data_IF_482421978728
#
_entry.id   IF_482421978728
#
_cell.length_a   1.000
_cell.length_b   1.000
_cell.length_c   1.000
_cell.angle_alpha   90.00
_cell.angle_beta   90.00
_cell.angle_gamma   90.00
#
_symmetry.space_group_name_H-M   'P 1'
#
loop_
_entity.id
_entity.type
_entity.pdbx_description
1 polymer ?
#
# COMPACT_ATOMS: atom_id res chain seq x y z
N UNK A 1 41.31 -25.57 -30.82
CA UNK A 1 39.73 -26.13 -30.82
C UNK A 1 39.32 -26.17 -28.82
N UNK A 2 38.39 -25.11 -28.45
CA UNK A 2 38.22 -24.42 -27.22
C UNK A 2 37.32 -25.35 -26.51
N UNK A 3 37.99 -25.31 -24.82
CA UNK A 3 37.57 -26.48 -24.08
C UNK A 3 36.26 -25.79 -23.41
N UNK A 4 35.10 -26.76 -23.45
CA UNK A 4 34.11 -25.86 -22.39
C UNK A 4 34.08 -26.07 -20.86
N UNK A 5 34.73 -24.73 -20.15
CA UNK A 5 34.91 -24.90 -18.95
C UNK A 5 34.04 -24.77 -17.90
N UNK A 6 33.39 -25.88 -17.16
CA UNK A 6 32.26 -26.20 -16.21
C UNK A 6 32.19 -24.38 -15.24
N UNK A 7 30.95 -23.86 -15.20
CA UNK A 7 30.82 -22.78 -14.02
C UNK A 7 30.62 -23.43 -12.90
N UNK A 8 31.16 -23.69 -11.63
CA UNK A 8 31.31 -24.46 -10.64
C UNK A 8 31.07 -23.43 -9.47
N UNK A 9 29.36 -23.49 -9.35
CA UNK A 9 28.98 -22.56 -8.05
C UNK A 9 30.10 -22.78 -6.58
N UNK A 10 30.85 -22.03 -5.98
CA UNK A 10 31.39 -21.96 -4.57
C UNK A 10 30.76 -20.47 -3.78
N UNK A 11 29.96 -20.78 -3.66
CA UNK A 11 29.17 -20.15 -2.10
C UNK A 11 29.60 -20.92 -1.11
N UNK A 12 31.24 -20.76 -0.32
CA UNK A 12 31.29 -20.98 0.52
C UNK A 12 32.27 -19.40 1.33
N UNK A 13 31.20 -19.48 2.25
CA UNK A 13 31.92 -18.23 3.49
C UNK A 13 33.68 -18.27 4.22
N UNK A 14 33.99 -16.77 3.48
CA UNK A 14 35.69 -16.79 3.96
C UNK A 14 35.10 -15.43 4.57
N UNK A 15 34.99 -14.83 5.82
CA UNK A 15 35.35 -13.36 6.31
C UNK A 15 36.75 -12.94 5.93
N UNK A 16 36.40 -12.28 4.90
CA UNK A 16 37.51 -11.32 4.35
C UNK A 16 37.26 -10.03 4.66
N UNK A 17 38.00 -9.29 5.60
CA UNK A 17 37.63 -8.35 6.08
C UNK A 17 38.39 -7.03 5.46
N UNK A 18 38.83 -7.21 4.49
CA UNK A 18 39.41 -6.24 3.81
C UNK A 18 39.29 -5.75 1.90
N UNK A 19 38.06 -6.10 1.89
CA UNK A 19 37.19 -5.80 0.32
C UNK A 19 35.57 -4.51 0.80
N UNK A 20 36.11 -4.25 1.82
CA UNK A 20 35.16 -3.18 2.34
C UNK A 20 35.32 -1.33 1.61
N UNK A 21 36.35 -1.20 0.57
CA UNK A 21 36.57 -0.50 0.34
C UNK A 21 35.92 0.28 -1.24
N UNK A 22 35.46 -0.57 -2.23
CA UNK A 22 34.96 -0.65 -3.40
C UNK A 22 33.69 -1.56 -3.46
N UNK A 23 32.44 -1.37 -3.22
CA UNK A 23 31.33 -0.35 -3.69
C UNK A 23 30.85 -0.07 -2.82
N UNK A 24 30.50 1.19 -2.91
CA UNK A 24 29.15 1.77 -2.02
C UNK A 24 28.07 1.87 -2.86
N UNK A 25 27.29 0.84 -2.73
CA UNK A 25 25.89 0.32 -3.19
C UNK A 25 24.92 1.06 -2.46
N UNK A 26 24.71 1.97 -2.82
CA UNK A 26 23.78 2.74 -2.33
C UNK A 26 21.98 2.36 -2.67
N UNK A 27 21.95 0.75 -2.92
CA UNK A 27 20.64 0.45 -3.10
C UNK A 27 19.25 1.13 -2.81
N UNK A 28 19.33 1.76 -3.71
CA UNK A 28 16.93 2.17 -3.50
C UNK A 28 16.27 1.03 -3.10
N UNK A 29 15.91 0.66 -2.51
CA UNK A 29 14.70 -0.13 -2.19
C UNK A 29 13.56 0.06 -3.49
N UNK A 30 13.73 1.45 -3.88
CA UNK A 30 12.97 1.46 -4.90
C UNK A 30 13.34 1.09 -6.46
N UNK A 31 14.21 0.65 -6.52
CA UNK A 31 14.43 -0.53 -7.70
C UNK A 31 13.90 -1.82 -7.48
N UNK A 32 13.64 -2.08 -6.69
CA UNK A 32 12.45 -3.44 -6.84
C UNK A 32 11.02 -3.13 -7.59
N UNK A 33 10.98 -4.13 -8.35
CA UNK A 33 9.72 -4.51 -8.63
C UNK A 33 9.29 -5.90 -9.26
N UNK A 34 8.01 -6.13 -9.34
CA UNK A 34 7.68 -7.44 -8.84
C UNK A 34 6.71 -7.28 -10.39
N UNK A 35 6.65 -8.45 -10.81
CA UNK A 35 5.28 -9.04 -11.50
C UNK A 35 3.92 -8.68 -10.61
N UNK A 36 3.06 -7.93 -11.21
CA UNK A 36 1.88 -7.45 -10.17
C UNK A 36 0.61 -8.52 -10.42
N UNK A 37 0.34 -8.81 -9.21
CA UNK A 37 -1.42 -10.13 -8.50
C UNK A 37 -1.73 -9.56 -9.98
N UNK A 38 -2.05 -11.37 -10.18
CA UNK A 38 -3.11 -11.22 -11.47
C UNK A 38 -4.35 -10.32 -11.62
N UNK A 39 -4.53 -10.29 -9.91
CA UNK A 39 -6.28 -9.82 -10.08
C UNK A 39 -6.07 -7.98 -10.27
N UNK A 40 -4.73 -7.38 -9.85
CA UNK A 40 -4.77 -6.26 -10.53
C UNK A 40 -4.37 -5.90 -11.70
N UNK A 41 -3.80 -6.49 -12.63
CA UNK A 41 -3.07 -6.45 -14.17
C UNK A 41 -4.61 -5.82 -14.91
N UNK A 42 -5.64 -5.89 -14.65
CA UNK A 42 -6.96 -4.76 -15.68
C UNK A 42 -6.47 -3.45 -14.79
N UNK A 43 -6.37 -3.05 -13.70
CA UNK A 43 -5.82 -1.67 -12.82
C UNK A 43 -4.72 -0.71 -13.88
N UNK A 44 -3.96 -1.74 -14.00
CA UNK A 44 -2.74 -1.55 -15.23
C UNK A 44 -2.93 -1.04 -16.86
N UNK A 45 -4.07 -1.95 -17.27
CA UNK A 45 -4.62 -1.44 -18.07
C UNK A 45 -5.32 -0.67 -18.55
N UNK A 46 -6.08 -0.18 -17.55
CA UNK A 46 -7.44 0.78 -17.27
C UNK A 46 -7.06 1.89 -17.41
N UNK A 47 -5.21 2.06 -16.49
CA UNK A 47 -4.81 3.60 -16.40
C UNK A 47 -4.08 4.94 -17.59
N UNK A 48 -4.35 5.99 -17.49
CA UNK A 48 -3.84 6.40 -18.78
C UNK A 48 -2.18 6.20 -18.76
N UNK A 49 -1.77 6.65 -19.85
CA UNK A 49 -0.49 5.87 -20.05
C UNK A 49 0.86 6.74 -19.06
N UNK A 50 0.23 7.95 -18.89
CA UNK A 50 1.64 8.47 -17.55
C UNK A 50 1.10 8.68 -16.63
N UNK A 51 -0.13 8.24 -16.15
CA UNK A 51 0.05 7.82 -14.89
C UNK A 51 0.19 6.06 -14.47
N UNK A 52 0.39 5.78 -15.48
CA UNK A 52 1.42 4.04 -15.61
C UNK A 52 2.20 3.90 -15.75
N UNK A 53 2.82 4.56 -16.26
CA UNK A 53 4.68 5.34 -16.54
C UNK A 53 4.97 5.96 -14.37
N UNK A 54 4.31 7.04 -14.89
CA UNK A 54 4.54 7.52 -12.79
C UNK A 54 4.49 6.50 -11.56
N UNK A 55 3.33 5.49 -12.08
CA UNK A 55 2.84 4.32 -10.74
C UNK A 55 3.91 3.36 -11.44
N UNK A 56 4.97 3.13 -12.30
CA UNK A 56 5.76 1.87 -12.49
C UNK A 56 7.34 2.23 -12.08
N UNK A 57 7.86 3.94 -12.73
CA UNK A 57 9.22 4.48 -12.28
C UNK A 57 8.97 6.09 -11.87
N UNK A 58 8.06 6.81 -11.33
CA UNK A 58 7.71 7.56 -11.04
C UNK A 58 7.95 7.47 -9.04
N UNK A 59 7.60 8.97 -8.69
CA UNK A 59 7.80 8.99 -7.20
C UNK A 59 6.92 8.49 -6.33
N UNK A 60 5.17 8.45 -7.08
CA UNK A 60 4.63 7.01 -6.16
C UNK A 60 5.30 5.68 -6.32
N UNK A 61 5.48 5.09 -7.60
CA UNK A 61 6.37 4.01 -7.03
C UNK A 61 7.07 4.05 -6.07
N UNK A 62 8.08 5.07 -5.92
CA UNK A 62 9.37 4.81 -4.99
C UNK A 62 8.75 4.78 -3.82
N UNK A 63 7.63 6.49 -3.33
CA UNK A 63 7.10 5.88 -2.19
C UNK A 63 6.00 4.99 -1.83
N UNK A 64 5.57 3.83 -3.09
CA UNK A 64 4.70 2.72 -2.42
C UNK A 64 5.85 1.39 -1.76
N UNK A 65 6.75 1.48 -2.98
CA UNK A 65 8.32 0.25 -2.32
C UNK A 65 8.85 1.12 -0.93
N UNK A 66 8.94 2.46 -0.62
CA UNK A 66 9.81 2.59 0.52
C UNK A 66 8.87 2.36 2.07
N UNK A 67 7.48 2.49 1.61
CA UNK A 67 6.95 2.58 2.83
C UNK A 67 6.37 0.98 3.01
N UNK A 68 6.01 -0.09 1.72
CA UNK A 68 6.04 -1.30 1.54
C UNK A 68 7.50 -2.16 2.74
N UNK A 69 8.41 -1.73 2.06
CA UNK A 69 9.73 -2.81 2.93
C UNK A 69 9.70 -1.83 4.31
N UNK A 70 9.47 -0.67 4.84
CA UNK A 70 9.47 -0.23 6.26
C UNK A 70 8.25 -0.57 6.90
N UNK A 71 7.18 -1.18 6.36
CA UNK A 71 6.18 -2.00 7.46
C UNK A 71 5.99 -3.23 6.89
N UNK A 72 6.82 -4.30 6.46
CA UNK A 72 6.79 -5.26 5.85
C UNK A 72 6.76 -6.04 7.06
N UNK A 73 8.29 -6.36 8.36
CA UNK A 73 7.37 -6.66 9.35
C UNK A 73 5.95 -6.56 10.29
N UNK A 74 5.46 -5.62 10.10
CA UNK A 74 4.02 -5.14 11.15
C UNK A 74 2.70 -5.84 10.31
N UNK A 75 2.90 -5.98 8.80
CA UNK A 75 1.70 -6.05 8.07
C UNK A 75 1.61 -8.07 8.21
N UNK A 76 0.08 -8.31 8.58
CA UNK A 76 -0.26 -9.75 8.52
C UNK A 76 -0.22 -10.08 7.17
N UNK A 77 -0.22 -11.54 6.76
CA UNK A 77 -0.43 -12.19 5.78
C UNK A 77 -1.57 -12.24 5.66
N UNK A 78 -2.25 -11.43 4.32
CA UNK A 78 -3.49 -11.20 4.21
C UNK A 78 -4.08 -12.04 2.50
N UNK A 79 -3.85 -12.89 2.01
CA UNK A 79 -3.74 -12.99 0.80
C UNK A 79 -5.16 -13.07 -0.18
N UNK A 80 -6.36 -13.37 0.78
CA UNK A 80 -7.69 -13.46 0.73
C UNK A 80 -7.92 -12.05 0.15
N UNK A 81 -7.58 -11.17 1.12
CA UNK A 81 -7.57 -9.78 1.29
C UNK A 81 -7.57 -9.00 0.33
N UNK A 82 -5.87 -9.23 -0.37
CA UNK A 82 -5.41 -8.61 -1.03
C UNK A 82 -5.83 -9.18 -2.55
N UNK A 83 -6.31 -10.51 -2.46
CA UNK A 83 -6.90 -11.14 -3.92
C UNK A 83 -8.08 -10.26 -4.18
N UNK A 84 -9.31 -10.32 -3.19
CA UNK A 84 -10.70 -9.78 -3.09
C UNK A 84 -10.54 -7.86 -3.70
N UNK A 85 -9.48 -7.74 -2.71
CA UNK A 85 -9.46 -6.23 -3.42
C UNK A 85 -8.72 -6.06 -4.50
N UNK A 86 -7.97 -6.63 -4.82
CA UNK A 86 -7.49 -6.44 -6.61
C UNK A 86 -8.63 -6.99 -7.29
N UNK A 87 -9.48 -7.98 -7.49
CA UNK A 87 -10.48 -8.27 -8.39
C UNK A 87 -11.97 -7.37 -8.09
N UNK A 88 -12.04 -6.85 -7.21
CA UNK A 88 -12.74 -5.11 -6.63
C UNK A 88 -12.20 -4.31 -7.24
N UNK A 89 -11.18 -3.38 -7.34
CA UNK A 89 -10.73 -2.25 -7.61
C UNK A 89 -10.83 -2.60 -9.50
N UNK A 90 -10.38 -3.91 -10.14
CA UNK A 90 -10.16 -4.23 -11.29
C UNK A 90 -11.46 -3.85 -11.66
N UNK A 91 -12.69 -5.03 -11.15
CA UNK A 91 -13.88 -4.28 -11.76
C UNK A 91 -14.32 -2.76 -11.59
N UNK A 92 -13.96 -2.28 -10.78
CA UNK A 92 -14.26 -0.86 -10.84
C UNK A 92 -13.49 0.18 -11.82
N UNK A 93 -12.80 -0.09 -12.07
CA UNK A 93 -11.07 0.36 -12.91
C UNK A 93 -11.66 0.23 -14.30
N UNK A 94 -12.00 -1.16 -14.49
CA UNK A 94 -12.70 -1.61 -16.08
C UNK A 94 -14.18 -1.06 -16.28
N UNK A 95 -14.73 -0.81 -15.01
CA UNK A 95 -16.07 0.05 -15.22
C UNK A 95 -16.11 1.42 -16.00
N UNK A 96 -16.80 1.50 -17.67
CA UNK A 96 -16.58 2.75 -18.41
C UNK A 96 -16.94 4.16 -17.72
N UNK A 97 -18.48 3.71 -17.39
CA UNK A 97 -18.93 4.74 -16.02
C UNK A 97 -18.68 5.39 -14.72
N UNK A 98 -17.49 4.79 -14.81
CA UNK A 98 -16.68 5.51 -13.74
C UNK A 98 -14.90 5.67 -13.98
N UNK A 99 -14.37 4.89 -15.25
CA UNK A 99 -13.72 4.95 -15.41
C UNK A 99 -13.62 5.01 -16.98
N UNK A 100 -13.97 6.48 -17.46
CA UNK A 100 -14.20 6.88 -18.67
C UNK A 100 -12.60 7.29 -19.41
N UNK A 101 -13.03 6.91 -20.74
CA UNK A 101 -11.23 7.50 -21.49
C UNK A 101 -11.80 9.10 -21.79
N UNK A 102 -11.01 9.92 -22.29
CA UNK A 102 -10.74 10.88 -22.41
C UNK A 102 -11.01 11.01 -24.13
N UNK A 103 -12.08 11.64 -24.24
CA UNK A 103 -12.37 12.07 -25.86
C UNK A 103 -11.73 13.54 -26.44
N UNK A 104 -11.85 13.52 -27.78
CA UNK A 104 -11.42 14.65 -28.17
C UNK A 104 -12.23 16.05 -27.77
N UNK A 105 -13.27 15.85 -27.10
CA UNK A 105 -14.68 17.00 -26.13
C UNK A 105 -13.46 17.73 -25.08
N UNK A 106 -12.77 16.84 -24.30
CA UNK A 106 -12.39 17.37 -23.61
C UNK A 106 -10.89 18.39 -23.72
N UNK A 107 -10.64 18.50 -25.24
CA UNK A 107 -9.82 19.23 -25.37
C UNK A 107 -8.27 18.91 -24.82
N UNK A 108 -7.57 19.84 -24.13
CA UNK A 108 -6.13 19.65 -23.44
C UNK A 108 -6.28 18.74 -22.32
N UNK A 109 -7.30 18.55 -21.79
CA UNK A 109 -7.45 17.78 -20.62
C UNK A 109 -7.77 16.21 -20.68
N UNK A 110 -7.72 15.44 -22.16
CA UNK A 110 -7.93 14.32 -22.72
C UNK A 110 -7.39 13.63 -21.32
N UNK A 111 -6.03 13.68 -21.67
CA UNK A 111 -5.10 12.59 -20.82
C UNK A 111 -5.22 12.33 -19.25
N UNK A 112 -5.92 13.33 -19.05
CA UNK A 112 -6.27 13.20 -17.18
C UNK A 112 -7.76 12.83 -17.60
N UNK A 113 -8.38 12.45 -18.11
CA UNK A 113 -9.79 11.81 -17.62
C UNK A 113 -9.58 10.56 -17.36
N UNK A 114 -10.65 10.14 -16.65
CA UNK A 114 -10.63 8.58 -16.10
C UNK A 114 -10.02 8.82 -14.43
N UNK A 115 -10.32 7.16 -13.88
CA UNK A 115 -10.04 6.91 -12.55
C UNK A 115 -8.47 7.15 -11.93
N UNK A 116 -7.96 7.71 -11.27
CA UNK A 116 -6.27 7.46 -10.20
C UNK A 116 -6.90 6.29 -9.61
N UNK A 117 -5.99 5.78 -10.67
CA UNK A 117 -5.45 4.17 -9.41
C UNK A 117 -4.28 3.96 -9.28
N UNK A 118 -3.37 5.17 -9.28
CA UNK A 118 -1.77 5.24 -9.64
C UNK A 118 -0.85 4.84 -8.67
N UNK A 119 -1.30 4.66 -7.42
CA UNK A 119 -1.48 4.26 -5.82
C UNK A 119 -1.53 2.83 -5.88
N UNK A 120 -2.58 2.57 -6.47
CA UNK A 120 -2.82 0.88 -6.51
C UNK A 120 -1.88 0.33 -7.55
N UNK A 121 -1.82 0.76 -8.68
CA UNK A 121 -1.02 0.00 -9.56
C UNK A 121 0.37 0.25 -9.10
N UNK A 122 1.02 1.13 -8.54
CA UNK A 122 2.31 1.83 -7.94
C UNK A 122 2.84 0.24 -6.79
N UNK A 123 1.76 -0.21 -6.20
CA UNK A 123 1.72 -0.57 -4.75
C UNK A 123 1.84 -2.30 -5.24
N UNK A 124 0.80 -2.12 -6.61
CA UNK A 124 1.30 -3.66 -6.71
C UNK A 124 2.20 -4.28 -7.85
N UNK A 125 2.93 -3.54 -8.30
CA UNK A 125 4.09 -3.84 -8.83
C UNK A 125 5.18 -3.50 -8.02
N UNK A 126 5.39 -3.62 -6.84
CA UNK A 126 5.64 -2.72 -5.65
C UNK A 126 6.19 -4.32 -4.96
N UNK A 127 6.51 -4.60 -3.41
CA UNK A 127 6.12 -5.49 -2.86
C UNK A 127 4.41 -5.96 -1.88
N UNK A 128 3.81 -6.97 -1.51
CA UNK A 128 2.87 -7.33 -1.19
C UNK A 128 2.17 -6.65 0.32
N UNK A 129 3.48 -6.05 0.77
CA UNK A 129 3.56 -4.85 2.07
C UNK A 129 2.97 -3.60 1.50
N UNK A 130 3.50 -3.26 0.48
CA UNK A 130 3.23 -2.01 -0.39
C UNK A 130 1.43 -2.07 -0.67
N UNK A 131 1.02 -3.33 -0.99
CA UNK A 131 -0.61 -2.65 -1.05
C UNK A 131 -1.43 -2.75 0.44
N UNK A 132 -0.76 -3.48 1.08
CA UNK A 132 -1.31 -2.96 2.46
C UNK A 132 -0.92 -1.48 2.98
N UNK A 133 0.40 -1.18 2.51
CA UNK A 133 0.57 0.31 3.15
C UNK A 133 -0.40 0.80 2.62
N UNK A 134 -0.92 0.89 1.25
CA UNK A 134 -1.80 1.15 0.25
C UNK A 134 -3.48 1.27 1.26
N UNK A 135 -3.73 0.09 1.53
CA UNK A 135 -4.40 -0.29 2.38
C UNK A 135 -4.72 0.68 3.04
N UNK A 136 -4.16 0.92 4.25
CA UNK A 136 -3.78 2.05 5.05
C UNK A 136 -3.99 3.38 4.62
N UNK A 137 -3.54 3.88 3.28
CA UNK A 137 -3.70 4.92 2.79
C UNK A 137 -5.57 5.12 2.92
N UNK A 138 -5.87 4.12 2.25
CA UNK A 138 -7.14 4.18 2.10
C UNK A 138 -7.97 4.92 3.24
N UNK A 139 -7.56 3.57 4.46
CA UNK A 139 -8.00 4.08 5.96
C UNK A 139 -7.76 5.63 6.17
N UNK A 140 -6.51 6.21 5.94
CA UNK A 140 -6.30 7.70 6.44
C UNK A 140 -7.66 8.41 5.95
N UNK A 141 -7.51 8.37 4.50
CA UNK A 141 -8.09 9.27 3.81
C UNK A 141 -9.55 9.14 3.56
N UNK A 142 -10.06 8.44 4.21
CA UNK A 142 -11.75 8.24 4.80
C UNK A 142 -11.82 8.81 5.95
N UNK A 143 -10.79 8.65 7.16
CA UNK A 143 -10.94 8.77 8.40
C UNK A 143 -10.62 10.64 8.23
N UNK A 144 -9.97 11.17 8.05
CA UNK A 144 -9.00 12.43 7.79
C UNK A 144 -9.34 13.09 6.56
N UNK A 145 -9.22 14.65 6.57
CA UNK A 145 -9.02 15.52 5.50
C UNK A 145 -7.16 15.34 5.36
N UNK A 146 -7.02 15.84 3.78
CA UNK A 146 -5.67 14.98 3.46
C UNK A 146 -4.54 16.36 4.52
N UNK A 147 -4.93 17.29 4.75
CA UNK A 147 -3.65 17.89 5.72
C UNK A 147 -3.25 16.89 7.21
N UNK A 148 -4.22 16.70 7.61
CA UNK A 148 -4.26 15.36 9.05
C UNK A 148 -3.81 14.15 8.74
N UNK A 149 -4.42 13.32 7.40
CA UNK A 149 -3.67 12.17 6.95
C UNK A 149 -2.18 12.21 6.78
N UNK A 150 -1.85 13.72 6.19
CA UNK A 150 -0.46 13.43 5.46
C UNK A 150 0.19 13.70 6.82
N UNK A 151 -0.11 14.56 8.15
CA UNK A 151 0.75 14.27 8.97
C UNK A 151 0.93 13.45 10.16
N UNK A 152 -0.24 12.56 9.94
CA UNK A 152 -0.48 11.35 10.66
C UNK A 152 0.50 10.22 9.91
N UNK A 153 0.65 10.51 8.58
CA UNK A 153 1.73 9.38 7.46
C UNK A 153 3.08 9.85 7.82
N UNK A 154 3.35 10.99 8.46
CA UNK A 154 4.63 11.10 8.48
C UNK A 154 5.31 11.03 9.93
N UNK A 155 4.19 11.22 10.90
CA UNK A 155 4.01 10.70 12.45
C UNK A 155 4.51 8.95 12.17
N UNK A 156 3.78 8.32 11.62
CA UNK A 156 3.58 7.16 11.22
C UNK A 156 5.46 6.66 10.98
N UNK A 157 5.85 7.26 9.99
CA UNK A 157 7.57 7.47 9.68
C UNK A 157 8.09 7.12 10.21
N UNK A 158 7.77 8.39 11.32
CA UNK A 158 8.99 9.25 12.49
C UNK A 158 9.01 8.06 13.26
N UNK A 159 7.85 7.10 13.77
CA UNK A 159 7.91 6.15 15.00
C UNK A 159 8.58 5.07 14.65
N UNK A 160 8.25 4.88 13.26
CA UNK A 160 8.56 3.15 12.79
C UNK A 160 10.19 3.58 12.54
N UNK A 161 10.56 4.90 12.23
CA UNK A 161 12.13 4.92 12.31
C UNK A 161 12.56 4.83 12.91
N UNK A 162 12.58 5.42 14.16
CA UNK A 162 13.18 5.59 15.71
C UNK A 162 13.01 3.95 16.52
N UNK A 163 11.74 3.02 16.09
CA UNK A 163 11.89 1.63 16.98
C UNK A 163 12.89 1.26 16.02
N UNK A 164 13.10 1.26 14.59
CA UNK A 164 14.11 0.18 13.79
C UNK A 164 14.98 0.26 14.75
N UNK A 165 15.74 2.20 14.46
CA UNK A 165 17.09 2.80 14.66
C UNK A 165 17.39 2.35 16.22
N UNK A 166 16.07 1.68 17.26
CA UNK A 166 16.39 1.67 18.41
C UNK A 166 16.51 -0.25 18.59
N UNK A 167 15.77 -0.66 17.38
CA UNK A 167 16.45 -2.15 17.50
C UNK A 167 17.42 -2.49 17.08
N UNK A 168 18.58 -1.94 16.17
CA UNK A 168 19.61 -1.96 15.77
C UNK A 168 20.66 -1.77 16.96
N UNK A 169 20.63 -0.49 17.17
CA UNK A 169 21.08 -0.11 18.79
C UNK A 169 21.30 -1.04 19.90
N UNK A 170 19.87 -1.80 19.99
CA UNK A 170 20.45 -2.74 20.77
C UNK A 170 20.89 -4.03 20.10
N UNK A 171 21.59 -4.10 19.01
CA UNK A 171 22.15 -5.11 18.43
C UNK A 171 21.09 -7.00 18.12
N UNK A 172 19.66 -6.14 17.86
CA UNK A 172 18.85 -6.84 17.30
C UNK A 172 18.92 -7.42 15.49
N UNK A 173 18.94 -8.34 15.06
CA UNK A 173 18.51 -9.01 13.85
C UNK A 173 17.32 -8.04 13.56
N UNK A 174 17.47 -7.00 12.06
CA UNK A 174 16.29 -6.47 11.64
C UNK A 174 16.47 -7.00 10.16
N UNK A 175 15.37 -6.86 9.41
CA UNK A 175 15.08 -7.28 7.97
C UNK A 175 16.40 -5.96 7.21
N UNK A 176 16.86 -6.57 6.11
CA UNK A 176 18.31 -5.68 5.52
C UNK A 176 17.92 -4.82 4.66
N UNK A 177 16.22 -4.66 4.13
CA UNK A 177 15.24 -4.38 3.51
C UNK A 177 14.29 -3.22 4.24
N UNK A 178 14.15 -3.52 5.44
CA UNK A 178 13.99 -2.66 6.36
C UNK A 178 14.91 -1.52 6.54
N UNK A 179 15.62 -2.25 7.08
CA UNK A 179 16.91 -1.28 7.53
C UNK A 179 17.38 -0.39 6.30
N UNK A 180 17.13 -0.87 5.41
CA UNK A 180 17.72 0.16 3.97
C UNK A 180 16.76 1.37 3.77
N UNK A 181 15.33 1.17 3.54
CA UNK A 181 13.93 1.37 3.86
C UNK A 181 14.15 2.98 4.20
N UNK A 182 14.55 2.84 6.08
CA UNK A 182 14.50 3.59 7.06
C UNK A 182 15.08 4.93 6.66
N UNK A 183 16.39 4.60 6.09
CA UNK A 183 17.85 5.28 5.04
C UNK A 183 17.16 6.26 4.48
N UNK A 184 16.07 5.55 3.91
CA UNK A 184 15.54 6.67 2.79
C UNK A 184 14.52 7.89 3.52
N UNK A 185 15.11 9.22 2.65
CA UNK A 185 13.97 9.85 3.01
C UNK A 185 12.83 9.57 2.21
N UNK A 186 11.19 9.91 2.95
CA UNK A 186 10.03 9.76 2.31
C UNK A 186 9.39 11.80 3.12
N UNK A 187 9.57 12.42 1.48
CA UNK A 187 9.16 13.72 2.11
C UNK A 187 7.96 13.99 2.69
N UNK A 188 7.20 15.17 3.24
CA UNK A 188 5.70 15.28 3.44
C UNK A 188 5.12 15.34 2.42
N UNK A 189 6.00 15.77 0.93
CA UNK A 189 5.45 15.93 -0.56
C UNK A 189 4.70 14.73 -1.08
N UNK A 190 5.66 13.72 -1.06
CA UNK A 190 5.67 12.75 -1.34
C UNK A 190 3.96 11.90 -0.69
N UNK A 191 4.26 11.74 0.80
CA UNK A 191 3.03 11.65 1.44
C UNK A 191 2.07 11.87 0.83
N UNK A 192 1.64 13.55 0.73
CA UNK A 192 0.97 14.01 -0.23
C UNK A 192 0.50 13.85 -1.17
N UNK A 193 1.05 13.27 -2.26
CA UNK A 193 0.98 12.72 -3.30
C UNK A 193 0.18 11.17 -3.36
N UNK A 194 0.60 10.75 -2.18
CA UNK A 194 0.32 9.02 -1.57
C UNK A 194 -1.11 9.32 -1.55
N UNK A 195 -1.56 10.13 -0.08
CA UNK A 195 -2.62 10.27 -0.15
C UNK A 195 -3.94 10.92 -1.18
N UNK A 196 -3.38 11.89 -1.89
CA UNK A 196 -4.01 12.41 -2.87
C UNK A 196 -4.45 11.33 -4.07
N UNK A 197 -3.84 10.82 -4.30
CA UNK A 197 -3.76 9.59 -5.29
C UNK A 197 -4.95 8.47 -4.52
N UNK A 198 -4.71 8.25 -3.35
CA UNK A 198 -5.78 7.33 -2.32
C UNK A 198 -7.24 7.93 -2.33
N UNK A 199 -7.08 9.25 -2.18
CA UNK A 199 -8.56 10.24 -1.91
C UNK A 199 -9.23 10.29 -3.36
N UNK A 200 -8.16 10.12 -4.39
CA UNK A 200 -9.17 10.37 -5.86
C UNK A 200 -9.51 9.12 -6.42
N UNK A 201 -8.85 7.69 -5.97
CA UNK A 201 -9.62 6.63 -5.65
C UNK A 201 -10.62 6.34 -5.59
N UNK A 202 -10.61 6.78 -4.39
CA UNK A 202 -11.53 6.97 -3.09
C UNK A 202 -13.06 7.04 -3.48
N UNK A 203 -12.81 8.60 -4.23
CA UNK A 203 -13.65 8.93 -5.06
C UNK A 203 -15.18 8.12 -6.12
N UNK A 204 -13.80 7.41 -7.19
CA UNK A 204 -14.36 6.67 -7.77
C UNK A 204 -14.74 5.60 -7.34
N UNK A 205 -14.40 4.95 -6.19
CA UNK A 205 -14.71 3.37 -5.86
C UNK A 205 -16.29 4.12 -5.19
N UNK A 206 -16.29 5.09 -4.46
CA UNK A 206 -17.64 5.54 -3.72
C UNK A 206 -18.94 5.59 -4.90
N UNK A 207 -18.20 6.05 -5.90
CA UNK A 207 -19.60 6.32 -6.92
C UNK A 207 -19.90 5.26 -7.61
N UNK A 208 -19.28 4.68 -7.74
CA UNK A 208 -19.48 2.67 -8.17
C UNK A 208 -20.16 1.93 -7.52
N UNK A 209 -19.90 2.56 -6.27
CA UNK A 209 -20.38 1.22 -5.12
C UNK A 209 -21.30 1.94 -4.34
N UNK A 210 -21.87 3.00 -5.00
CA UNK A 210 -22.61 3.80 -3.64
C UNK A 210 -24.24 3.15 -2.78
N UNK A 211 -24.48 2.02 -3.81
CA UNK A 211 -25.66 1.32 -3.52
C UNK A 211 -25.23 1.00 -1.69
N UNK A 212 -24.40 0.06 -2.05
CA UNK A 212 -23.51 -0.98 -1.35
C UNK A 212 -23.21 -0.18 0.19
N UNK A 213 -22.40 0.99 -0.34
CA UNK A 213 -21.61 1.86 0.74
C UNK A 213 -22.81 2.40 1.73
N UNK A 214 -23.94 3.39 1.14
CA UNK A 214 -24.83 3.54 1.74
C UNK A 214 -25.74 2.69 2.94
N UNK A 215 -26.31 1.66 2.58
CA UNK A 215 -26.28 0.18 2.97
C UNK A 215 -25.48 0.45 3.63
N UNK A 216 -24.03 -0.02 3.83
CA UNK A 216 -23.20 -0.33 4.88
C UNK A 216 -22.91 0.96 6.13
N UNK A 217 -22.94 2.06 5.80
CA UNK A 217 -23.44 3.20 6.57
C UNK A 217 -24.44 3.16 7.60
N UNK A 218 -25.54 2.52 7.16
CA UNK A 218 -26.93 2.84 7.91
C UNK A 218 -26.27 1.79 8.89
N UNK A 219 -26.08 0.21 8.37
CA UNK A 219 -25.63 -0.45 9.53
C UNK A 219 -24.65 -0.13 10.65
N UNK A 220 -24.25 0.43 10.37
CA UNK A 220 -22.59 0.63 10.93
C UNK A 220 -23.17 1.84 12.00
N UNK A 221 -23.95 2.60 11.33
CA UNK A 221 -24.66 4.01 12.07
C UNK A 221 -25.63 3.26 13.49
N UNK A 222 -25.70 2.16 13.48
CA UNK A 222 -26.81 1.12 14.48
C UNK A 222 -25.61 0.71 15.64
N UNK A 223 -24.67 0.67 15.57
CA UNK A 223 -23.46 -0.17 15.86
C UNK A 223 -22.44 0.27 16.86
N UNK A 224 -22.31 0.16 18.43
CA UNK A 224 -21.82 0.71 19.26
C UNK A 224 -20.56 0.56 19.62
N UNK A 225 -19.71 0.26 18.21
CA UNK A 225 -18.45 -0.11 18.93
C UNK A 225 -17.21 0.73 19.13
N UNK A 226 -16.88 0.99 20.34
CA UNK A 226 -15.65 2.11 20.56
C UNK A 226 -14.47 1.50 19.34
N UNK A 227 -13.81 3.17 19.53
CA UNK A 227 -12.14 2.91 18.92
C UNK A 227 -11.46 2.39 20.03
N UNK A 228 -10.30 1.29 20.00
CA UNK A 228 -9.37 1.01 21.50
C UNK A 228 -8.70 2.13 21.67
N UNK A 229 -8.51 2.20 23.12
CA UNK A 229 -7.47 3.04 23.77
C UNK A 229 -7.19 2.45 25.17
N UNK A 230 -6.25 3.05 25.37
CA UNK A 230 -5.08 4.15 25.03
C UNK A 230 -3.74 3.61 24.29
N UNK A 231 -3.37 4.67 23.72
CA UNK A 231 -2.14 5.02 23.04
C UNK A 231 -1.56 6.00 22.16
N UNK A 232 -0.46 5.72 22.00
CA UNK A 232 0.20 6.94 20.69
C UNK A 232 -0.66 6.84 19.52
N UNK A 233 -0.81 8.11 18.68
CA UNK A 233 -1.05 8.13 17.38
C UNK A 233 -0.66 6.58 16.54
N UNK A 234 0.83 6.14 16.41
CA UNK A 234 1.20 4.80 15.92
C UNK A 234 0.84 4.08 16.44
N UNK A 235 0.49 3.64 17.38
CA UNK A 235 0.00 2.61 18.20
C UNK A 235 -1.28 2.18 17.70
N UNK A 236 -2.13 3.19 18.11
CA UNK A 236 -3.32 3.45 17.22
C UNK A 236 -3.66 3.18 16.38
N UNK A 237 -3.12 4.04 15.31
CA UNK A 237 -3.16 3.63 13.75
C UNK A 237 -2.76 2.17 13.56
N UNK A 238 -1.64 1.76 13.62
CA UNK A 238 -0.88 0.36 13.30
C UNK A 238 -1.98 -0.70 14.16
N UNK A 239 -2.39 -0.70 14.89
CA UNK A 239 -3.09 -1.89 15.65
C UNK A 239 -4.59 -1.90 14.82
N UNK A 240 -4.82 -0.49 14.68
CA UNK A 240 -6.35 -0.33 14.03
C UNK A 240 -6.46 -1.21 12.57
N UNK A 241 -5.23 -0.99 11.68
CA UNK A 241 -5.09 -1.30 10.59
C UNK A 241 -4.64 -2.90 10.28
N UNK A 242 -3.80 -3.00 11.07
CA UNK A 242 -3.16 -4.60 11.09
C UNK A 242 -4.10 -5.24 11.80
N UNK A 243 -5.39 -4.95 12.68
CA UNK A 243 -6.48 -5.65 13.13
C UNK A 243 -7.66 -5.46 11.94
N UNK A 244 -7.88 -4.51 11.50
CA UNK A 244 -8.83 -4.85 10.29
C UNK A 244 -8.09 -5.38 9.14
N UNK A 245 -6.92 -5.70 9.11
CA UNK A 245 -6.64 -6.31 7.69
C UNK A 245 -6.71 -8.63 8.53
N UNK A 246 -6.49 -8.66 9.12
CA UNK A 246 -6.83 -9.79 10.29
C UNK A 246 -8.12 -10.31 9.66
N UNK A 247 -8.90 -9.06 10.58
CA UNK A 247 -10.55 -9.10 10.70
C UNK A 247 -11.01 -9.44 9.35
N UNK A 248 -10.77 -8.81 8.43
CA UNK A 248 -11.40 -8.92 6.77
C UNK A 248 -10.82 -10.41 6.21
N UNK A 249 -9.63 -10.80 6.21
CA UNK A 249 -9.07 -12.05 5.81
C UNK A 249 -9.74 -12.92 6.35
N UNK A 250 -9.89 -13.55 7.47
CA UNK A 250 -10.72 -14.25 8.14
C UNK A 250 -11.98 -14.17 7.75
N UNK A 251 -12.99 -13.16 7.64
CA UNK A 251 -14.02 -12.66 7.16
C UNK A 251 -14.37 -13.49 5.52
N UNK A 252 -13.45 -13.20 4.73
CA UNK A 252 -13.21 -13.94 3.25
C UNK A 252 -13.06 -15.35 3.54
N UNK A 253 -12.46 -15.72 4.93
CA UNK A 253 -12.51 -17.33 4.84
C UNK A 253 -13.82 -17.75 5.42
N UNK A 254 -14.32 -17.52 5.61
CA UNK A 254 -15.98 -18.00 6.12
C UNK A 254 -15.78 -17.88 7.49
N UNK A 255 -15.26 -17.20 8.08
CA UNK A 255 -14.56 -17.70 9.76
C UNK A 255 -15.58 -16.35 10.53
N UNK A 256 -16.59 -16.32 10.86
CA UNK A 256 -17.34 -15.09 11.89
C UNK A 256 -15.96 -14.51 12.71
N UNK A 257 -16.75 -13.12 12.10
CA UNK A 257 -15.86 -12.66 13.08
C UNK A 257 -16.56 -11.34 13.92
N UNK A 258 -15.89 -11.14 15.60
CA UNK A 258 -16.48 -9.69 16.41
C UNK A 258 -15.30 -8.65 15.98
N UNK A 259 -16.37 -7.64 15.91
CA UNK A 259 -16.11 -6.20 15.45
C UNK A 259 -15.46 -5.42 16.98
N UNK A 260 -14.13 -5.60 17.33
CA UNK A 260 -13.96 -5.50 18.64
C UNK A 260 -13.57 -4.12 18.43
N UNK A 261 -12.62 -3.08 16.68
CA UNK A 261 -12.48 -2.03 17.17
C UNK A 261 -13.78 -1.40 15.77
N UNK A 262 -13.83 -0.05 16.00
CA UNK A 262 -14.57 0.85 15.07
C UNK A 262 -13.56 0.87 13.67
N UNK A 263 -12.16 1.08 14.09
CA UNK A 263 -10.93 1.03 12.75
C UNK A 263 -11.28 -0.05 11.84
N UNK A 264 -11.90 -1.08 12.18
CA UNK A 264 -12.38 -2.57 11.24
C UNK A 264 -13.39 -1.70 10.16
N UNK A 265 -14.04 -1.39 10.49
CA UNK A 265 -15.70 -0.32 10.11
C UNK A 265 -15.31 0.71 9.22
N UNK A 266 -14.55 1.36 9.47
CA UNK A 266 -13.67 2.40 8.48
C UNK A 266 -13.30 1.34 7.55
N UNK A 267 -12.58 0.44 7.51
CA UNK A 267 -11.69 0.03 6.90
C UNK A 267 -12.54 -0.85 6.03
N UNK A 268 -13.76 -1.36 5.96
CA UNK A 268 -14.21 -1.82 5.19
C UNK A 268 -14.97 -0.92 4.70
N UNK A 269 -15.45 -0.09 5.25
CA UNK A 269 -15.64 1.70 3.88
C UNK A 269 -14.84 1.98 3.02
N UNK A 270 -13.45 1.66 3.91
CA UNK A 270 -12.73 2.35 2.65
C UNK A 270 -11.94 1.52 1.49
N UNK A 271 -12.44 0.24 1.67
CA UNK A 271 -12.04 -0.89 1.28
C UNK A 271 -12.63 -1.17 0.21
N UNK A 272 -14.00 -0.96 0.56
CA UNK A 272 -15.45 -1.59 -0.79
C UNK A 272 -15.06 -2.66 -0.66
N UNK A 273 -15.04 -3.73 0.60
CA UNK A 273 -15.61 -5.00 0.36
C UNK A 273 -16.40 -5.35 1.25
N UNK A 274 -17.55 -4.80 1.10
CA UNK A 274 -18.78 -4.87 1.87
C UNK A 274 -19.00 -6.23 2.00
N UNK A 275 -19.16 -7.29 3.17
CA UNK A 275 -20.20 -8.44 3.18
C UNK A 275 -21.51 -8.24 3.06
N UNK A 276 -22.09 -9.70 2.25
CA UNK A 276 -23.68 -9.27 1.63
C UNK A 276 -24.49 -9.55 3.14
#
# INVERSE_FOLDING_TARGET
MANIGNVSASLVSAKNENTAALVNINLDVSLWRTTPPAEFLPVGSALAAWRKTEAEDGELHKTACRLGFMFNELVPETPNLLRCYGTRVSEIMTSPNINPRGTPEDGPFRDFVGADGTCIWAAATSIPASLSAFLLACILARAWDAKKATSIWAELIHERVAHVEAQLNMGKVVNPHTEMAIRQKVSRADLAKWDASARAWLRRADQSMLSHHDQFKLVVRSVKTPFLEPGTTFEKITSGWIQSMKVVEDLLRNIPQEVPDRAVLVAISAWHLYPD
#
